data_IF_943635867416
#
_entry.id   IF_943635867416
#
_cell.length_a   1.000
_cell.length_b   1.000
_cell.length_c   1.000
_cell.angle_alpha   90.00
_cell.angle_beta   90.00
_cell.angle_gamma   90.00
#
_symmetry.space_group_name_H-M   'P 1'
#
loop_
_entity.id
_entity.type
_entity.pdbx_description
1 polymer ?
#
# COMPACT_ATOMS: atom_id res chain seq x y z
N UNK A 1 -14.29 -21.20 2.44
CA UNK A 1 -15.09 -19.91 2.26
C UNK A 1 -14.05 -19.03 2.96
N UNK A 2 -13.82 -18.29 2.04
CA UNK A 2 -12.37 -16.74 2.17
C UNK A 2 -13.36 -16.36 3.13
N UNK A 3 -13.10 -15.27 3.91
CA UNK A 3 -13.82 -14.43 4.29
C UNK A 3 -13.41 -13.04 4.05
N UNK A 4 -14.40 -12.33 4.10
CA UNK A 4 -14.32 -11.27 3.48
C UNK A 4 -14.96 -10.01 4.29
N UNK A 5 -14.28 -8.54 4.42
CA UNK A 5 -15.21 -7.83 5.48
C UNK A 5 -14.62 -6.34 4.55
N UNK A 6 -15.81 -5.50 4.92
CA UNK A 6 -15.75 -4.01 4.60
C UNK A 6 -15.03 -3.40 5.47
N UNK A 7 -14.04 -2.48 4.83
CA UNK A 7 -12.89 -1.29 6.25
C UNK A 7 -12.80 -0.52 4.53
N UNK A 8 -12.20 0.79 5.45
CA UNK A 8 -11.62 1.78 5.30
C UNK A 8 -10.26 1.74 5.27
N UNK A 9 -9.37 1.93 3.97
CA UNK A 9 -8.10 1.22 4.51
C UNK A 9 -6.97 2.52 3.43
N UNK A 10 -5.96 2.63 3.88
CA UNK A 10 -4.98 3.90 3.47
C UNK A 10 -4.65 2.73 2.04
N UNK A 11 -4.65 3.78 1.03
CA UNK A 11 -4.20 2.94 -0.24
C UNK A 11 -2.98 3.81 -1.66
N UNK A 12 -3.36 5.31 -0.50
CA UNK A 12 -1.71 5.82 -1.09
C UNK A 12 -1.98 7.40 -0.40
N UNK A 13 -0.78 8.28 -0.36
CA UNK A 13 -0.53 9.46 -0.29
C UNK A 13 -0.03 10.15 -1.59
N UNK A 14 -0.51 11.75 -1.52
CA UNK A 14 -0.64 12.78 -2.70
C UNK A 14 0.52 12.93 -2.29
N UNK A 15 1.76 13.21 -2.77
CA UNK A 15 2.69 13.65 -2.91
C UNK A 15 3.17 14.96 -3.70
N UNK A 16 2.36 15.31 -4.64
CA UNK A 16 2.18 16.78 -5.68
C UNK A 16 1.51 16.17 -6.79
N UNK A 17 1.17 17.21 -7.79
CA UNK A 17 0.74 17.51 -8.34
C UNK A 17 1.03 16.74 -10.06
N UNK A 18 0.23 16.72 -10.99
CA UNK A 18 0.76 15.90 -12.21
C UNK A 18 0.53 16.37 -13.55
N UNK A 19 0.97 17.20 -14.01
CA UNK A 19 0.87 18.36 -15.51
C UNK A 19 -0.24 18.86 -14.84
N UNK A 20 -1.06 19.89 -15.71
CA UNK A 20 -2.11 20.89 -16.01
C UNK A 20 -3.44 20.44 -15.76
N UNK A 21 -3.65 19.50 -15.98
CA UNK A 21 -4.48 18.62 -16.35
C UNK A 21 -5.73 18.64 -15.19
N UNK A 22 -5.03 19.16 -13.73
CA UNK A 22 -5.61 18.21 -12.90
C UNK A 22 -5.53 16.93 -12.11
N UNK A 23 -4.57 16.14 -12.57
CA UNK A 23 -4.15 14.92 -12.06
C UNK A 23 -3.03 14.89 -10.90
N UNK A 24 -3.28 14.07 -9.66
CA UNK A 24 -2.62 13.95 -8.41
C UNK A 24 -1.27 12.87 -8.68
N UNK A 25 -0.03 13.13 -8.16
CA UNK A 25 0.95 11.86 -7.88
C UNK A 25 1.03 11.38 -6.87
N UNK A 26 0.69 10.17 -6.91
CA UNK A 26 -0.13 9.52 -5.51
C UNK A 26 1.41 8.32 -5.42
N UNK A 27 1.73 8.45 -4.11
CA UNK A 27 2.95 7.69 -3.25
C UNK A 27 1.58 5.95 -3.21
N UNK A 28 2.11 5.00 -4.08
CA UNK A 28 1.19 3.68 -3.19
C UNK A 28 1.55 2.90 -1.96
N UNK A 29 0.26 2.64 -1.33
CA UNK A 29 0.33 2.33 0.33
C UNK A 29 -0.68 0.89 -0.26
N UNK A 30 -0.63 0.22 -1.16
CA UNK A 30 -1.29 -1.04 -1.56
C UNK A 30 -0.58 -2.28 -1.99
N UNK A 31 -1.02 -3.50 -1.59
CA UNK A 31 0.10 -4.39 -2.85
C UNK A 31 -0.74 -4.38 -3.92
N UNK A 32 -1.89 -3.96 -4.15
CA UNK A 32 -2.86 -4.87 -5.48
C UNK A 32 -3.47 -2.83 -5.60
N UNK A 33 -2.49 -2.23 -6.71
CA UNK A 33 -3.04 -0.61 -6.79
C UNK A 33 -3.89 -0.67 -7.96
N UNK A 34 -3.45 -2.09 -8.91
CA UNK A 34 -4.20 -2.20 -10.08
C UNK A 34 -6.02 -2.19 -9.60
N UNK A 35 -6.73 -2.65 -8.62
CA UNK A 35 -7.93 -2.80 -8.33
C UNK A 35 -8.05 -1.55 -7.49
N UNK A 36 -7.09 -0.84 -6.63
CA UNK A 36 -8.04 0.28 -5.84
C UNK A 36 -7.72 1.66 -7.23
N UNK A 37 -6.97 1.52 -8.02
CA UNK A 37 -7.10 3.12 -8.86
C UNK A 37 -7.61 2.68 -9.93
N UNK A 38 -8.81 2.65 -10.39
CA UNK A 38 -9.53 2.10 -11.54
C UNK A 38 -10.33 2.91 -11.92
N UNK A 39 -10.63 3.27 -13.32
CA UNK A 39 -11.28 4.49 -13.61
C UNK A 39 -12.64 4.29 -13.53
N UNK A 40 -13.86 4.97 -12.85
CA UNK A 40 -15.16 4.71 -12.61
C UNK A 40 -14.86 4.62 -10.88
N UNK A 41 -14.48 4.06 -10.10
CA UNK A 41 -14.05 3.56 -9.12
C UNK A 41 -14.13 4.94 -8.28
N UNK A 42 -14.42 5.41 -6.60
CA UNK A 42 -14.17 5.89 -5.78
C UNK A 42 -13.16 5.77 -4.68
N UNK A 43 -12.54 7.50 -4.26
CA UNK A 43 -11.64 7.10 -3.26
C UNK A 43 -12.00 7.77 -2.52
N UNK A 44 -11.61 7.56 -1.06
CA UNK A 44 -11.72 8.77 0.17
C UNK A 44 -10.52 10.14 0.20
N UNK A 45 -10.62 10.84 -0.08
CA UNK A 45 -9.86 12.18 0.60
C UNK A 45 -10.11 12.84 1.38
N UNK A 46 -9.51 13.50 2.42
CA UNK A 46 -10.23 14.31 3.34
C UNK A 46 -10.21 16.03 2.76
N UNK A 47 -11.57 16.66 2.86
CA UNK A 47 -11.67 17.76 1.86
C UNK A 47 -10.75 19.26 2.50
N UNK A 48 -10.91 20.19 1.69
CA UNK A 48 -10.46 21.31 2.58
C UNK A 48 -11.07 22.05 4.22
N UNK A 49 -12.32 20.95 4.38
CA UNK A 49 -13.00 20.99 5.59
C UNK A 49 -12.14 20.25 6.79
N UNK A 50 -11.61 19.71 5.82
CA UNK A 50 -11.03 18.03 7.34
C UNK A 50 -12.26 17.31 7.03
N UNK A 51 -13.20 16.66 6.51
CA UNK A 51 -14.18 16.35 5.63
C UNK A 51 -13.89 15.42 5.38
N UNK A 52 -13.87 13.85 5.38
CA UNK A 52 -13.92 12.66 3.99
C UNK A 52 -14.72 12.99 3.33
N UNK A 53 -14.33 12.69 2.48
CA UNK A 53 -15.61 13.12 0.70
C UNK A 53 -15.09 11.91 -0.35
N UNK A 54 -15.58 11.31 -0.94
CA UNK A 54 -15.86 10.95 -1.99
C UNK A 54 -15.50 11.79 -3.60
N UNK A 55 -13.90 10.97 -4.09
CA UNK A 55 -13.70 11.43 -5.34
C UNK A 55 -13.99 10.50 -6.45
N UNK A 56 -14.48 10.51 -7.68
CA UNK A 56 -14.49 9.52 -8.35
C UNK A 56 -13.39 10.07 -9.86
N UNK A 57 -12.67 8.51 -9.67
CA UNK A 57 -11.62 8.66 -10.43
C UNK A 57 -11.60 8.68 -11.98
N UNK A 58 -11.35 9.60 -13.19
CA UNK A 58 -11.21 9.76 -14.55
C UNK A 58 -10.12 9.25 -14.99
N UNK A 59 -9.17 9.07 -14.91
CA UNK A 59 -7.91 8.93 -15.53
C UNK A 59 -7.13 8.45 -14.69
N UNK A 60 -6.09 6.91 -15.03
CA UNK A 60 -5.62 6.58 -14.02
C UNK A 60 -4.01 6.21 -14.99
N UNK A 61 -2.62 6.55 -14.78
CA UNK A 61 -1.67 5.98 -15.27
C UNK A 61 -0.22 5.48 -14.59
N UNK A 62 -0.39 4.35 -14.50
CA UNK A 62 0.75 3.57 -13.32
C UNK A 62 1.83 4.23 -14.16
N UNK A 63 2.89 4.92 -13.02
CA UNK A 63 3.95 5.36 -13.70
C UNK A 63 4.82 3.74 -13.04
N UNK A 64 5.14 3.08 -12.15
CA UNK A 64 5.71 2.50 -11.51
C UNK A 64 5.13 1.46 -10.47
N UNK A 65 5.84 0.60 -9.91
CA UNK A 65 5.16 0.24 -8.65
C UNK A 65 5.05 1.24 -7.65
N UNK A 66 5.60 1.88 -7.66
CA UNK A 66 5.40 2.97 -6.56
C UNK A 66 4.40 4.05 -6.25
N UNK A 67 4.56 4.64 -7.55
CA UNK A 67 3.59 5.75 -8.22
C UNK A 67 2.38 5.67 -9.40
N UNK A 68 1.49 6.35 -8.86
CA UNK A 68 0.31 6.47 -9.91
C UNK A 68 0.13 8.07 -10.11
N UNK A 69 -0.26 8.06 -11.12
CA UNK A 69 -0.91 9.69 -11.55
C UNK A 69 -2.34 9.22 -11.65
N UNK A 70 -3.74 9.85 -10.83
CA UNK A 70 -4.88 10.06 -11.02
C UNK A 70 -5.51 11.59 -11.08
N UNK A 71 -6.55 11.27 -12.06
CA UNK A 71 -7.76 12.48 -12.74
C UNK A 71 -8.67 12.01 -11.91
N UNK A 72 -9.37 13.23 -11.44
CA UNK A 72 -10.75 13.18 -10.04
C UNK A 72 -12.49 14.18 -11.04
N UNK A 73 -13.08 13.19 -11.34
CA UNK A 73 -14.49 13.55 -12.01
C UNK A 73 -14.47 15.18 -11.48
N UNK A 74 -14.76 16.35 -12.37
CA UNK A 74 -14.79 17.70 -12.05
C UNK A 74 -13.90 18.61 -11.65
N UNK A 75 -12.51 17.80 -11.63
CA UNK A 75 -11.00 18.53 -11.26
C UNK A 75 -10.37 18.26 -12.21
N UNK A 76 -10.32 19.35 -13.52
CA UNK A 76 -9.80 19.75 -14.47
C UNK A 76 -8.83 20.52 -14.96
N UNK A 77 -8.41 21.01 -13.62
CA UNK A 77 -7.27 21.77 -13.04
C UNK A 77 -5.95 22.10 -12.18
N UNK A 78 -5.24 22.53 -12.49
CA UNK A 78 -4.16 22.28 -11.32
C UNK A 78 -4.22 22.83 -10.47
N UNK A 79 -5.04 24.38 -10.85
CA UNK A 79 -6.14 25.07 -9.56
C UNK A 79 -6.53 24.20 -8.76
N UNK A 80 -7.42 23.86 -9.12
CA UNK A 80 -8.57 22.56 -8.25
C UNK A 80 -8.10 22.03 -7.68
N UNK A 81 -6.83 21.48 -7.59
CA UNK A 81 -6.17 19.93 -6.89
C UNK A 81 -4.98 20.08 -6.44
N UNK A 82 -4.56 21.23 -6.00
CA UNK A 82 -2.74 21.72 -5.18
C UNK A 82 -3.38 21.70 -3.61
N UNK A 83 -4.77 21.84 -3.33
CA UNK A 83 -5.02 21.41 -1.83
C UNK A 83 -4.99 20.21 -1.51
N UNK A 84 -4.82 19.41 -2.72
CA UNK A 84 -4.65 18.06 -1.98
C UNK A 84 -3.36 17.19 -1.66
N UNK A 85 -2.23 18.28 -2.04
CA UNK A 85 -1.28 17.70 -1.77
C UNK A 85 -0.92 17.48 -0.17
N UNK A 86 0.07 16.47 0.28
CA UNK A 86 -0.14 16.02 1.75
C UNK A 86 -1.44 15.24 2.24
N UNK A 87 -2.27 15.20 1.59
CA UNK A 87 -3.36 14.18 1.87
C UNK A 87 -2.88 12.57 1.48
N UNK A 88 -4.11 11.47 2.38
CA UNK A 88 -3.92 10.18 2.30
C UNK A 88 -4.78 10.24 1.92
N UNK A 89 -5.03 9.14 1.01
CA UNK A 89 -6.17 8.57 0.03
C UNK A 89 -6.54 7.04 0.60
N UNK A 90 -7.69 6.99 0.45
CA UNK A 90 -8.20 5.79 1.53
C UNK A 90 -9.13 5.17 0.35
N UNK A 91 -9.52 3.78 0.65
CA UNK A 91 -10.91 3.28 -0.12
C UNK A 91 -11.61 2.43 1.11
N UNK A 92 -12.97 2.13 0.52
CA UNK A 92 -13.97 1.65 1.19
C UNK A 92 -13.55 0.13 0.55
N UNK A 93 -12.84 -0.57 1.33
CA UNK A 93 -12.56 -1.99 0.43
C UNK A 93 -13.15 -3.23 1.23
N UNK A 94 -13.35 -4.20 -0.16
CA UNK A 94 -13.49 -5.42 0.70
C UNK A 94 -12.51 -6.54 0.46
N UNK A 95 -12.15 -6.32 1.65
CA UNK A 95 -10.69 -7.15 1.91
C UNK A 95 -11.27 -8.97 2.12
N UNK A 96 -10.66 -9.36 1.25
CA UNK A 96 -10.40 -10.55 1.74
C UNK A 96 -8.65 -11.54 2.46
N UNK A 97 -9.06 -12.79 2.81
CA UNK A 97 -7.87 -12.99 3.73
C UNK A 97 -6.88 -13.42 2.06
N UNK A 98 -5.92 -12.79 2.56
CA UNK A 98 -4.80 -12.76 1.50
C UNK A 98 -4.35 -11.45 1.07
N UNK A 99 -4.96 -10.73 1.56
CA UNK A 99 -5.29 -9.32 0.97
C UNK A 99 -4.34 -8.09 1.87
N UNK A 100 -3.23 -7.46 1.57
CA UNK A 100 -2.20 -7.25 2.86
C UNK A 100 -2.26 -5.48 1.91
N UNK A 101 -2.63 -4.79 3.33
CA UNK A 101 -2.44 -3.06 2.98
C UNK A 101 -0.99 -2.96 3.69
N UNK A 102 -0.34 -2.17 3.23
CA UNK A 102 1.43 -1.53 4.04
C UNK A 102 0.89 -1.71 5.88
N UNK A 103 0.07 -0.90 5.83
CA UNK A 103 -0.38 -0.50 7.35
C UNK A 103 -0.48 -1.76 8.07
N UNK A 104 -1.49 -2.46 7.41
CA UNK A 104 -1.67 -4.29 8.29
C UNK A 104 -0.44 -4.76 8.53
N UNK A 105 0.84 -4.62 7.36
CA UNK A 105 1.75 -5.57 7.74
C UNK A 105 2.88 -4.54 9.29
N UNK A 106 2.86 -3.94 9.33
CA UNK A 106 3.24 -2.62 9.85
C UNK A 106 3.41 -2.89 11.75
N UNK A 107 4.17 -3.72 12.51
CA UNK A 107 4.11 -4.08 14.05
C UNK A 107 3.94 -5.50 13.82
N UNK A 108 4.04 -6.18 12.75
CA UNK A 108 3.81 -7.76 12.89
C UNK A 108 5.29 -8.54 12.97
N UNK A 109 4.98 -9.42 14.01
CA UNK A 109 6.25 -10.20 14.40
C UNK A 109 6.47 -11.08 13.14
N UNK A 110 8.16 -11.13 12.25
CA UNK A 110 8.87 -12.11 11.55
C UNK A 110 9.67 -13.24 12.03
N UNK A 111 8.59 -14.65 11.38
CA UNK A 111 9.89 -15.88 11.61
C UNK A 111 9.92 -16.77 10.64
N UNK A 112 11.16 -17.40 10.84
CA UNK A 112 12.31 -17.99 9.84
C UNK A 112 11.07 -18.68 9.43
N UNK A 113 11.60 -19.95 8.58
CA UNK A 113 11.03 -21.11 7.66
C UNK A 113 11.17 -22.33 9.42
N UNK A 114 12.16 -22.37 10.01
CA UNK A 114 12.02 -22.85 11.23
C UNK A 114 11.34 -22.78 12.28
N UNK A 115 10.62 -21.59 12.33
CA UNK A 115 9.96 -20.96 13.47
C UNK A 115 10.70 -20.08 14.31
N UNK A 116 11.81 -19.74 14.19
CA UNK A 116 12.75 -18.65 15.21
C UNK A 116 11.93 -17.07 14.73
N UNK A 117 11.75 -16.78 16.27
CA UNK A 117 11.38 -14.97 16.18
C UNK A 117 12.65 -14.73 15.35
N UNK A 118 12.45 -13.51 14.04
CA UNK A 118 13.57 -12.96 13.72
C UNK A 118 13.24 -11.09 13.81
N UNK A 119 12.52 -10.34 14.28
CA UNK A 119 11.98 -9.32 14.69
C UNK A 119 10.62 -8.91 14.45
N UNK A 120 10.41 -7.69 14.18
CA UNK A 120 9.23 -6.71 13.45
C UNK A 120 9.42 -6.13 13.00
N UNK A 121 8.12 -6.10 11.78
CA UNK A 121 7.98 -4.87 10.77
C UNK A 121 8.00 -3.78 11.21
N UNK A 122 8.71 -3.07 10.49
CA UNK A 122 9.02 -1.16 11.11
C UNK A 122 8.34 -0.59 10.19
N UNK A 123 8.67 -0.75 8.58
CA UNK A 123 7.70 -0.25 7.99
C UNK A 123 7.81 -0.72 6.85
N UNK A 124 7.55 -0.34 5.66
CA UNK A 124 7.24 -1.35 3.96
C UNK A 124 8.07 -0.31 3.38
N UNK A 125 9.05 -0.74 2.92
CA UNK A 125 9.94 0.24 1.96
C UNK A 125 9.22 -0.22 0.39
N UNK A 126 8.76 1.07 -0.09
CA UNK A 126 8.73 0.56 -1.65
C UNK A 126 9.67 0.85 -2.62
N UNK A 127 10.03 -0.32 -3.03
CA UNK A 127 11.17 -0.59 -4.07
C UNK A 127 10.21 -0.23 -5.87
N UNK A 128 11.63 -0.36 -6.43
CA UNK A 128 11.00 -0.62 -7.86
C UNK A 128 10.62 -1.80 -8.12
N UNK A 129 11.06 -3.16 -7.67
CA UNK A 129 10.97 -4.16 -7.70
C UNK A 129 10.02 -4.78 -7.06
N UNK A 130 9.03 -4.19 -6.01
CA UNK A 130 8.36 -4.32 -5.55
C UNK A 130 7.99 -3.92 -4.02
N UNK A 131 7.32 -4.14 -3.03
CA UNK A 131 7.61 -3.96 -1.48
C UNK A 131 8.27 -5.04 -0.72
N UNK A 132 9.30 -4.07 0.18
CA UNK A 132 10.30 -4.70 0.90
C UNK A 132 10.05 -4.86 2.58
N UNK A 133 9.93 -5.69 3.24
CA UNK A 133 9.65 -5.43 4.63
C UNK A 133 11.21 -5.11 5.16
N UNK A 134 11.10 -3.97 6.12
CA UNK A 134 12.09 -3.52 6.99
C UNK A 134 11.68 -4.05 8.11
N UNK A 135 12.66 -4.72 8.74
CA UNK A 135 12.68 -5.02 10.05
C UNK A 135 13.47 -4.76 11.19
N UNK A 136 12.94 -4.56 12.30
CA UNK A 136 13.96 -3.99 13.78
C UNK A 136 14.68 -3.07 13.03
N UNK A 137 14.32 -1.91 11.84
CA UNK A 137 15.22 -0.97 11.21
C UNK A 137 16.24 -1.23 11.07
N UNK A 138 16.34 -2.70 10.64
CA UNK A 138 18.03 -3.03 10.20
C UNK A 138 18.00 -4.24 8.74
N UNK A 139 17.16 -5.11 8.87
CA UNK A 139 17.27 -5.74 7.49
C UNK A 139 15.84 -5.65 7.17
N UNK A 140 16.15 -6.13 5.54
CA UNK A 140 15.36 -5.71 4.40
C UNK A 140 14.68 -6.99 3.78
N UNK A 141 13.69 -7.60 3.80
CA UNK A 141 13.24 -8.88 2.71
C UNK A 141 12.34 -8.41 2.26
N UNK A 142 12.03 -9.30 1.13
CA UNK A 142 11.13 -8.69 0.10
C UNK A 142 10.09 -9.35 0.32
N UNK A 143 8.82 -8.23 0.27
CA UNK A 143 7.94 -9.33 0.81
C UNK A 143 6.61 -9.64 -0.45
N UNK A 144 7.40 -11.07 -0.47
CA UNK A 144 6.52 -11.95 -2.09
C UNK A 144 5.69 -13.00 -1.73
N UNK A 145 4.61 -13.30 -1.89
CA UNK A 145 4.44 -14.64 -1.42
C UNK A 145 3.64 -15.14 -2.96
N UNK A 146 4.24 -16.38 -2.83
CA UNK A 146 4.54 -17.22 -2.02
C UNK A 146 6.08 -17.87 -1.94
N UNK A 147 7.03 -16.64 -2.66
CA UNK A 147 8.14 -16.87 -3.14
C UNK A 147 9.32 -16.46 -1.92
N UNK A 148 9.43 -15.71 -1.03
CA UNK A 148 10.00 -15.46 0.18
C UNK A 148 9.02 -15.23 1.16
N UNK A 149 7.86 -15.14 1.48
CA UNK A 149 7.57 -15.04 2.20
C UNK A 149 6.03 -16.32 2.37
N UNK A 150 6.35 -17.27 3.39
CA UNK A 150 5.46 -18.25 3.00
C UNK A 150 3.84 -18.25 3.64
N UNK A 151 3.59 -17.55 4.77
CA UNK A 151 2.08 -16.68 4.87
C UNK A 151 2.36 -15.48 6.05
N UNK A 152 1.07 -15.01 5.92
CA UNK A 152 1.40 -13.43 6.61
C UNK A 152 -0.46 -13.90 7.16
N UNK A 153 -0.64 -13.70 8.45
CA UNK A 153 -1.79 -13.54 9.54
C UNK A 153 -2.19 -12.87 10.35
N UNK A 154 -3.46 -12.32 9.60
CA UNK A 154 -3.52 -10.74 10.21
C UNK A 154 -4.23 -11.09 11.58
N UNK A 155 -4.55 -11.66 11.84
CA UNK A 155 -5.53 -12.01 13.17
C UNK A 155 -4.43 -12.07 14.42
N UNK A 156 -3.48 -12.85 14.23
CA UNK A 156 -2.13 -12.94 14.90
C UNK A 156 -0.98 -12.12 14.97
N UNK A 157 -0.59 -11.61 13.70
CA UNK A 157 0.22 -10.42 13.45
C UNK A 157 1.40 -10.90 13.22
N UNK A 158 2.10 -12.11 12.31
CA UNK A 158 2.94 -12.67 11.94
C UNK A 158 2.73 -13.32 10.61
N UNK A 159 4.17 -13.39 10.57
CA UNK A 159 4.41 -13.16 8.81
C UNK A 159 5.46 -14.54 9.25
N UNK A 160 5.56 -15.39 8.13
CA UNK A 160 6.77 -16.69 7.95
C UNK A 160 6.63 -16.49 6.60
N UNK A 161 8.39 -16.72 6.99
CA UNK A 161 9.37 -16.68 5.85
C UNK A 161 9.34 -18.17 5.24
N UNK A 162 9.83 -17.79 4.23
CA UNK A 162 10.24 -19.42 3.48
C UNK A 162 11.50 -19.60 3.91
N UNK A 163 12.60 -20.46 3.22
CA UNK A 163 13.92 -20.61 3.46
C UNK A 163 14.29 -19.97 2.62
N UNK A 164 14.15 -19.09 0.98
CA UNK A 164 14.75 -18.46 0.87
C UNK A 164 14.31 -16.79 1.35
N UNK A 165 13.65 -16.80 2.13
CA UNK A 165 13.09 -15.61 2.54
C UNK A 165 13.86 -15.36 3.84
N UNK A 166 14.53 -16.72 4.62
CA UNK A 166 15.12 -16.80 6.04
C UNK A 166 16.38 -16.30 5.60
N UNK A 167 17.14 -16.80 4.04
CA UNK A 167 18.43 -16.58 3.96
C UNK A 167 18.71 -15.05 3.43
N UNK A 168 17.35 -14.75 2.88
CA UNK A 168 17.53 -13.07 2.89
C UNK A 168 18.03 -12.50 3.78
N UNK A 169 16.92 -12.94 4.92
CA UNK A 169 17.44 -11.87 5.84
C UNK A 169 18.78 -12.03 6.43
N UNK A 170 19.57 -13.27 6.67
CA UNK A 170 20.40 -13.74 7.35
C UNK A 170 21.93 -12.91 6.39
N UNK A 171 21.36 -13.05 5.38
CA UNK A 171 22.59 -12.53 3.93
C UNK A 171 22.46 -10.54 4.34
N UNK A 172 21.49 -10.32 5.06
CA UNK A 172 20.94 -8.47 4.99
C UNK A 172 21.57 -8.24 6.29
N UNK A 173 21.86 -8.73 7.21
CA UNK A 173 22.66 -8.13 8.26
C UNK A 173 24.10 -7.77 8.22
#
# INVERSE_FOLDING_TARGET
MEESYMAIKKIGHIVNTYGLKGMVKISLSTTEPEKRYETGKKVLIDNQMNEQQEYEITDVIFKNSRIVYVGFKGYTDINDIEWMIGRDVFSNVRATKGTFFYDDLVGMKVFSDTGEELGSVTTVNKMPQGPYLLIDKAVMVPFNIPLFVKSCDKKAKEIKLTALGSEAFRSSK
#
